data_IF_909065403760
#
_entry.id   IF_909065403760
#
_cell.length_a   1.000
_cell.length_b   1.000
_cell.length_c   1.000
_cell.angle_alpha   90.00
_cell.angle_beta   90.00
_cell.angle_gamma   90.00
#
_symmetry.space_group_name_H-M   'P 1'
#
loop_
_entity.id
_entity.type
_entity.pdbx_description
1 polymer ?
#
# COMPACT_ATOMS: atom_id res chain seq x y z
N UNK A 1 33.25 13.33 -29.23
CA UNK A 1 31.88 12.64 -28.97
C UNK A 1 30.72 12.98 -29.61
N UNK A 2 30.03 11.87 -30.12
CA UNK A 2 29.27 12.31 -31.15
C UNK A 2 27.43 12.85 -30.66
N UNK A 3 26.88 13.49 -31.28
CA UNK A 3 25.66 13.88 -30.81
C UNK A 3 24.83 13.05 -30.20
N UNK A 4 25.03 11.78 -30.80
CA UNK A 4 24.20 10.52 -30.19
C UNK A 4 23.98 10.32 -28.93
N UNK A 5 25.63 10.40 -28.60
CA UNK A 5 25.83 9.75 -27.19
C UNK A 5 25.61 11.20 -26.46
N UNK A 6 25.27 12.26 -27.19
CA UNK A 6 25.09 13.45 -25.55
C UNK A 6 23.56 13.49 -25.32
N UNK A 7 22.76 13.12 -26.60
CA UNK A 7 21.42 13.05 -26.38
C UNK A 7 21.08 12.15 -25.84
N UNK A 8 21.71 10.89 -25.82
CA UNK A 8 21.66 9.55 -24.93
C UNK A 8 21.44 10.24 -23.36
N UNK A 9 22.58 10.59 -22.82
CA UNK A 9 22.87 11.01 -21.47
C UNK A 9 21.62 11.90 -20.85
N UNK A 10 21.28 12.73 -22.04
CA UNK A 10 20.44 13.97 -21.42
C UNK A 10 18.99 13.08 -21.07
N UNK A 11 18.51 12.44 -21.96
CA UNK A 11 17.62 11.70 -21.89
C UNK A 11 17.35 10.79 -20.51
N UNK A 12 18.68 9.86 -20.06
CA UNK A 12 18.85 9.26 -19.17
C UNK A 12 18.64 10.26 -17.94
N UNK A 13 19.64 10.91 -17.83
CA UNK A 13 19.31 12.10 -16.89
C UNK A 13 18.13 12.88 -16.61
N UNK A 14 17.05 12.90 -17.67
CA UNK A 14 15.72 13.47 -17.06
C UNK A 14 15.01 12.47 -16.92
N UNK A 15 15.26 11.55 -17.47
CA UNK A 15 14.23 10.17 -16.91
C UNK A 15 14.67 10.05 -15.49
N UNK A 16 15.82 9.82 -14.80
CA UNK A 16 15.79 9.90 -13.37
C UNK A 16 15.71 10.87 -12.38
N UNK A 17 15.47 11.86 -12.97
CA UNK A 17 15.43 13.37 -12.39
C UNK A 17 13.86 13.17 -11.77
N UNK A 18 12.98 13.02 -13.20
CA UNK A 18 11.17 12.15 -12.92
C UNK A 18 11.26 11.02 -11.98
N UNK A 19 11.85 10.01 -11.85
CA UNK A 19 11.82 8.86 -11.45
C UNK A 19 12.29 9.30 -9.60
N UNK A 20 12.90 10.18 -9.64
CA UNK A 20 13.41 10.30 -7.84
C UNK A 20 12.37 11.41 -7.49
N UNK A 21 11.25 12.22 -8.34
CA UNK A 21 10.98 13.49 -7.57
C UNK A 21 9.35 12.52 -7.43
N UNK A 22 9.08 11.16 -7.16
CA UNK A 22 7.73 10.74 -6.81
C UNK A 22 7.84 10.44 -5.34
N UNK A 23 8.86 10.40 -4.25
CA UNK A 23 8.80 9.95 -3.25
C UNK A 23 8.26 10.38 -2.21
N UNK A 24 7.42 10.87 -1.39
CA UNK A 24 7.25 11.97 -0.93
C UNK A 24 8.04 11.79 0.30
N UNK A 25 8.77 12.86 0.67
CA UNK A 25 10.48 12.61 1.48
C UNK A 25 9.70 12.54 3.66
N UNK A 26 8.70 12.90 3.50
CA UNK A 26 7.84 12.72 4.69
C UNK A 26 6.73 11.73 4.86
N UNK A 27 6.62 10.73 3.52
CA UNK A 27 5.65 9.72 3.88
C UNK A 27 5.22 8.54 5.12
N UNK A 28 4.61 8.57 5.43
CA UNK A 28 4.40 7.07 6.39
C UNK A 28 3.66 5.89 5.67
N UNK A 29 4.49 4.63 5.85
CA UNK A 29 4.22 3.53 5.43
C UNK A 29 3.20 2.99 6.17
N UNK A 30 1.61 2.87 5.74
CA UNK A 30 0.97 1.78 6.95
C UNK A 30 1.06 0.25 7.19
N UNK A 31 2.30 0.12 7.38
CA UNK A 31 2.23 -1.42 7.34
C UNK A 31 1.70 -2.34 8.00
N UNK A 32 1.23 -1.68 9.04
CA UNK A 32 0.97 -2.57 10.06
C UNK A 32 -0.59 -2.43 10.00
N UNK A 33 -1.08 -1.71 9.27
CA UNK A 33 -2.86 -1.30 8.92
C UNK A 33 -3.26 -0.15 8.47
N UNK A 34 -4.01 0.10 7.13
CA UNK A 34 -4.27 1.08 6.77
C UNK A 34 -6.12 0.78 7.13
N UNK A 35 -7.03 2.17 7.21
CA UNK A 35 -8.21 2.06 7.47
C UNK A 35 -8.17 3.52 7.20
N UNK A 36 -9.64 4.11 6.96
CA UNK A 36 -10.41 5.20 6.64
C UNK A 36 -11.72 5.25 7.02
N UNK A 37 -11.75 6.37 7.40
CA UNK A 37 -13.61 7.01 8.00
C UNK A 37 -13.58 8.44 6.55
N UNK A 38 -14.46 8.85 7.04
CA UNK A 38 -15.19 10.13 5.56
C UNK A 38 -13.93 11.65 5.99
N UNK A 39 -13.09 11.29 7.21
CA UNK A 39 -12.48 12.44 7.46
C UNK A 39 -11.28 12.05 7.86
N UNK A 40 -10.82 11.07 8.26
CA UNK A 40 -9.61 10.40 8.81
C UNK A 40 -8.99 9.12 8.35
N UNK A 41 -7.69 9.60 8.10
CA UNK A 41 -7.04 7.69 7.45
C UNK A 41 -6.31 7.55 8.58
N UNK A 42 -6.25 6.20 9.01
CA UNK A 42 -5.90 5.39 10.27
C UNK A 42 -4.28 4.58 9.14
N UNK A 43 -3.13 5.03 9.70
CA UNK A 43 -2.20 4.45 9.50
C UNK A 43 -1.14 4.17 10.28
N UNK A 44 -1.08 2.44 10.21
CA UNK A 44 -0.24 1.85 11.88
C UNK A 44 0.55 1.35 10.90
N UNK A 45 1.77 1.55 11.30
CA UNK A 45 3.40 0.91 11.08
C UNK A 45 3.53 -0.32 11.82
N UNK A 46 3.42 -0.43 12.90
CA UNK A 46 3.61 -1.71 13.21
C UNK A 46 2.85 -3.15 13.42
N UNK A 47 3.41 -4.33 14.01
CA UNK A 47 2.45 -5.27 13.67
C UNK A 47 1.11 -5.26 14.98
N UNK A 48 2.04 -4.68 15.44
CA UNK A 48 1.12 -4.43 17.15
C UNK A 48 -0.02 -3.96 17.30
N UNK A 49 -0.42 -2.75 15.99
CA UNK A 49 -1.32 -2.09 16.08
C UNK A 49 -1.23 -1.13 17.09
N UNK A 50 0.56 -0.33 17.36
CA UNK A 50 0.41 0.53 18.75
C UNK A 50 0.46 1.76 17.81
N UNK A 51 1.75 2.08 17.11
CA UNK A 51 1.78 3.42 16.31
C UNK A 51 1.18 3.33 15.72
N UNK A 52 -0.25 4.14 15.83
CA UNK A 52 -1.05 4.57 14.83
C UNK A 52 -0.98 6.21 14.68
N UNK A 53 -1.09 6.33 13.23
CA UNK A 53 -0.90 8.01 12.74
C UNK A 53 -2.44 8.40 12.41
N UNK A 54 -2.62 9.52 12.41
CA UNK A 54 -3.87 9.96 11.71
C UNK A 54 -3.80 11.01 11.01
N UNK A 55 -3.72 10.65 9.65
CA UNK A 55 -3.53 11.22 8.55
C UNK A 55 -4.69 12.13 7.43
N UNK A 56 -4.54 12.37 6.87
CA UNK A 56 -5.25 13.52 5.79
C UNK A 56 -5.87 11.81 4.55
N UNK A 57 -6.92 11.30 4.36
CA UNK A 57 -7.12 10.32 3.96
C UNK A 57 -6.87 10.76 2.24
N UNK A 58 -6.64 12.44 1.83
CA UNK A 58 -6.74 12.71 0.32
C UNK A 58 -5.14 12.36 0.34
N UNK A 59 -4.06 12.32 1.34
CA UNK A 59 -2.81 12.53 1.05
C UNK A 59 -2.17 11.10 1.38
N UNK A 60 -3.03 9.99 1.08
CA UNK A 60 -3.07 8.31 1.16
C UNK A 60 -3.27 7.81 0.11
N UNK A 61 -2.36 6.74 -0.27
CA UNK A 61 -2.51 6.13 -1.45
C UNK A 61 -1.20 5.06 -1.68
N UNK A 62 -1.53 4.29 -3.05
CA UNK A 62 -0.62 3.43 -3.53
C UNK A 62 -0.71 3.56 -4.51
N UNK A 63 0.36 4.02 -5.21
CA UNK A 63 0.29 3.77 -6.76
C UNK A 63 -0.72 5.08 -7.48
N UNK A 64 -1.13 6.30 -7.12
CA UNK A 64 -1.99 7.07 -6.75
C UNK A 64 -3.72 6.34 -6.53
N UNK A 65 -3.65 5.31 -6.02
CA UNK A 65 -4.87 4.69 -5.64
C UNK A 65 -5.33 4.60 -4.06
N UNK A 66 -6.87 4.74 -3.38
CA UNK A 66 -6.43 4.18 -2.52
C UNK A 66 -7.30 2.95 -1.75
N UNK A 67 -5.84 2.05 -2.43
CA UNK A 67 -6.32 0.27 -2.35
C UNK A 67 -5.19 0.05 -2.41
N UNK A 68 -5.13 -1.31 -1.93
CA UNK A 68 -3.95 -2.55 -2.40
C UNK A 68 -4.21 -3.14 -2.73
N UNK A 69 -3.40 -4.10 -3.84
CA UNK A 69 -3.67 -5.30 -4.22
C UNK A 69 -3.26 -5.96 -4.29
N UNK A 70 -3.38 -7.36 -3.09
CA UNK A 70 -2.77 -8.40 -2.80
C UNK A 70 -3.21 -9.47 -3.42
N UNK A 71 -2.43 -10.36 -4.20
CA UNK A 71 -2.72 -11.99 -4.37
C UNK A 71 -2.87 -12.79 -3.27
N UNK A 72 -3.84 -13.76 -3.88
CA UNK A 72 -3.95 -15.38 -3.09
C UNK A 72 -5.27 -15.17 -1.62
N UNK A 73 -5.34 -13.75 -1.46
CA UNK A 73 -6.38 -13.55 -0.53
C UNK A 73 -7.52 -14.46 -0.58
N UNK A 74 -7.64 -15.35 0.33
CA UNK A 74 -9.10 -15.84 0.63
C UNK A 74 -10.16 -15.20 1.23
N UNK A 75 -11.46 -15.66 1.16
CA UNK A 75 -12.78 -14.63 1.94
C UNK A 75 -12.55 -15.53 3.32
N UNK A 76 -12.63 -14.66 4.41
CA UNK A 76 -12.68 -15.49 5.83
C UNK A 76 -13.03 -16.51 6.05
N UNK A 77 -14.78 -16.69 5.56
CA UNK A 77 -15.47 -17.30 5.54
C UNK A 77 -14.86 -19.08 5.13
N UNK A 78 -14.17 -18.77 4.23
CA UNK A 78 -13.23 -20.24 3.44
C UNK A 78 -11.88 -20.62 3.62
N UNK A 79 -11.64 -20.76 4.68
CA UNK A 79 -10.31 -20.68 5.00
C UNK A 79 -9.84 -22.03 4.36
N UNK A 80 -10.54 -22.95 3.54
CA UNK A 80 -9.88 -24.34 2.61
C UNK A 80 -9.23 -23.35 1.40
N UNK A 81 -9.11 -22.58 1.14
CA UNK A 81 -8.11 -22.01 0.28
C UNK A 81 -8.24 -21.88 -0.96
N UNK A 82 -9.73 -22.27 -1.71
CA UNK A 82 -10.32 -22.97 -2.63
C UNK A 82 -10.54 -21.51 -4.26
N UNK A 83 -10.85 -20.85 -3.29
CA UNK A 83 -11.48 -19.43 -3.99
C UNK A 83 -10.22 -18.45 -3.81
N UNK A 84 -8.98 -17.76 -4.60
CA UNK A 84 -8.34 -16.41 -4.57
C UNK A 84 -9.30 -15.29 -5.01
N UNK A 85 -9.11 -14.18 -4.45
CA UNK A 85 -10.28 -13.13 -4.37
C UNK A 85 -9.51 -12.62 -5.38
N UNK A 86 -9.71 -11.70 -6.62
CA UNK A 86 -8.46 -10.86 -6.90
C UNK A 86 -8.69 -9.43 -6.70
N UNK A 87 -9.96 -9.13 -5.59
CA UNK A 87 -10.40 -7.91 -5.23
C UNK A 87 -9.46 -7.52 -4.36
N UNK A 88 -9.63 -5.60 -4.60
CA UNK A 88 -8.58 -5.04 -4.07
C UNK A 88 -8.80 -4.63 -2.41
N UNK A 89 -8.17 -4.40 -1.57
CA UNK A 89 -8.31 -4.04 0.01
C UNK A 89 -8.04 -2.42 0.05
N UNK A 90 -9.33 -2.10 0.43
CA UNK A 90 -9.49 -0.75 0.84
C UNK A 90 -9.21 -0.09 2.29
N UNK A 91 -9.46 -1.41 3.21
CA UNK A 91 -8.34 -1.34 4.58
C UNK A 91 -8.18 -2.61 4.88
N UNK A 92 -6.96 -2.25 5.61
CA UNK A 92 -6.32 -3.60 5.68
C UNK A 92 -5.77 -3.82 7.38
N UNK A 93 -5.20 -4.61 7.99
CA UNK A 93 -4.98 -5.25 9.35
C UNK A 93 -3.62 -6.07 9.57
N UNK A 94 -2.68 -6.23 10.10
CA UNK A 94 -1.67 -7.44 9.93
C UNK A 94 -2.61 -8.35 11.23
N UNK A 95 -2.66 -9.53 10.69
CA UNK A 95 -3.25 -10.59 11.95
C UNK A 95 -2.02 -12.02 11.37
N UNK A 96 -1.88 -12.02 13.31
CA UNK A 96 -0.84 -12.69 13.45
C UNK A 96 0.42 -12.80 12.41
N UNK A 97 1.50 -14.15 12.51
CA UNK A 97 2.72 -13.87 11.60
C UNK A 97 3.23 -13.86 10.28
N UNK A 98 1.63 -14.36 9.54
CA UNK A 98 1.76 -14.71 7.69
C UNK A 98 0.61 -13.89 7.54
N UNK A 99 0.08 -13.24 8.10
CA UNK A 99 -1.38 -12.97 7.45
C UNK A 99 -1.87 -11.08 7.62
N UNK A 100 -2.78 -10.75 6.68
CA UNK A 100 -3.25 -9.87 6.71
C UNK A 100 -4.44 -10.40 6.72
N UNK A 101 -5.32 -9.47 7.36
CA UNK A 101 -6.99 -9.11 7.36
C UNK A 101 -7.02 -8.14 6.08
N UNK A 102 -8.11 -7.97 5.57
CA UNK A 102 -8.19 -7.42 4.34
C UNK A 102 -9.52 -7.32 4.01
N UNK A 103 -10.59 -5.80 4.24
CA UNK A 103 -11.99 -5.66 3.48
C UNK A 103 -11.63 -5.24 2.53
N UNK A 104 -12.59 -5.18 1.49
CA UNK A 104 -12.67 -4.75 -0.07
C UNK A 104 -14.07 -3.53 0.05
N UNK A 105 -13.96 -2.86 -0.61
CA UNK A 105 -15.40 -1.49 -1.33
C UNK A 105 -16.74 -1.85 -0.93
N UNK A 106 -16.87 -3.13 -0.57
CA UNK A 106 -18.15 -4.21 -0.46
C UNK A 106 -18.40 -4.35 0.85
N UNK A 107 -17.55 -4.25 1.80
CA UNK A 107 -17.21 -4.72 3.52
C UNK A 107 -17.04 -6.23 3.68
N UNK A 108 -16.82 -6.84 2.45
CA UNK A 108 -16.26 -7.91 2.37
C UNK A 108 -14.97 -8.19 2.82
N UNK A 109 -14.72 -9.71 4.08
CA UNK A 109 -13.60 -9.88 4.63
C UNK A 109 -12.85 -10.89 3.88
N UNK A 110 -11.55 -10.62 3.89
CA UNK A 110 -10.72 -11.76 3.34
C UNK A 110 -9.00 -11.77 4.19
N UNK A 111 -8.88 -13.13 3.99
CA UNK A 111 -7.13 -13.63 4.84
C UNK A 111 -6.23 -13.77 3.64
N UNK A 112 -5.40 -12.80 3.66
CA UNK A 112 -4.09 -12.68 2.96
C UNK A 112 -2.82 -13.01 3.16
N UNK A 113 -2.06 -13.76 2.69
CA UNK A 113 -0.79 -14.58 3.24
C UNK A 113 0.15 -13.60 2.66
N UNK A 114 0.31 -12.63 3.32
CA UNK A 114 1.30 -11.51 3.07
C UNK A 114 2.39 -11.33 4.78
N UNK A 115 3.48 -10.50 5.01
CA UNK A 115 3.72 -10.62 6.43
C UNK A 115 3.99 -9.37 6.51
N UNK A 116 4.53 -8.89 8.00
CA UNK A 116 4.55 -7.45 7.93
C UNK A 116 5.70 -6.97 6.85
N UNK A 117 6.47 -5.72 6.11
CA UNK A 117 6.69 -5.74 4.94
C UNK A 117 6.60 -6.08 3.76
N UNK A 118 5.81 -6.74 3.57
CA UNK A 118 5.68 -7.31 2.11
C UNK A 118 4.77 -6.11 1.60
N UNK A 119 5.29 -5.70 0.47
CA UNK A 119 4.68 -4.94 -0.38
C UNK A 119 3.36 -5.53 -1.49
N UNK A 120 2.21 -4.48 -1.98
CA UNK A 120 1.96 -3.29 -1.72
C UNK A 120 0.97 -2.95 0.08
N UNK A 121 1.62 -1.90 0.12
CA UNK A 121 0.90 -1.04 1.58
C UNK A 121 0.73 0.69 1.00
N UNK A 122 -0.28 1.05 1.81
CA UNK A 122 -0.64 2.36 2.08
C UNK A 122 0.53 3.43 2.30
N UNK A 123 0.74 4.54 1.41
CA UNK A 123 1.72 5.25 2.20
C UNK A 123 0.76 6.97 2.49
N UNK A 124 0.91 7.16 3.32
CA UNK A 124 0.25 8.85 3.93
C UNK A 124 1.19 9.77 4.17
N UNK A 125 1.50 10.95 3.36
CA UNK A 125 2.23 11.93 3.41
C UNK A 125 1.18 13.06 4.62
N UNK A 126 2.19 13.95 5.43
CA UNK A 126 1.97 14.48 6.16
C UNK A 126 0.67 14.20 7.47
N UNK A 127 0.80 13.19 8.34
CA UNK A 127 0.61 12.62 9.37
C UNK A 127 1.21 13.71 10.65
#
# INVERSE_FOLDING_TARGET
>A
MSFRAYLTIVVLCITMCFLTSMKSVNAVDCQGGYDTDDTTAFCTVDEQQINLHHCDPARCGHDNARFVSWKKCVPFYKQDGTAESTQNCVSYGHYGPNHYTCTNANNEYFLCPHKLKDAPFISCSRC
#
